data_IF_090021145027
#
_entry.id   IF_090021145027
#
_cell.length_a   1.000
_cell.length_b   1.000
_cell.length_c   1.000
_cell.angle_alpha   90.00
_cell.angle_beta   90.00
_cell.angle_gamma   90.00
#
_symmetry.space_group_name_H-M   'P 1'
#
loop_
_entity.id
_entity.type
_entity.pdbx_description
1 polymer ?
#
# COMPACT_ATOMS: atom_id res chain seq x y z
N UNK A 1 4.57 13.52 -15.78
CA UNK A 1 5.73 12.96 -14.84
C UNK A 1 5.07 12.70 -13.28
N UNK A 2 4.28 13.55 -13.03
CA UNK A 2 3.60 13.45 -11.65
C UNK A 2 3.22 12.65 -11.38
N UNK A 3 2.29 12.07 -11.86
CA UNK A 3 0.83 11.27 -11.86
C UNK A 3 1.56 10.02 -12.03
N UNK A 4 2.25 9.46 -12.18
CA UNK A 4 2.97 7.61 -12.02
C UNK A 4 3.39 7.64 -10.68
N UNK A 5 4.46 8.91 -10.42
CA UNK A 5 4.95 8.73 -9.17
C UNK A 5 4.23 9.08 -8.23
N UNK A 6 3.28 9.57 -8.19
CA UNK A 6 1.72 9.71 -6.97
C UNK A 6 1.09 9.06 -7.06
N UNK A 7 0.60 8.13 -8.11
CA UNK A 7 0.39 6.47 -8.01
C UNK A 7 0.78 5.43 -7.36
N UNK A 8 2.37 5.23 -8.06
CA UNK A 8 2.85 4.19 -7.20
C UNK A 8 3.80 4.39 -5.97
N UNK A 9 3.44 5.46 -5.56
CA UNK A 9 3.97 6.52 -4.08
C UNK A 9 2.57 5.63 -3.25
N UNK A 10 1.49 6.52 -3.85
CA UNK A 10 0.18 6.13 -2.57
C UNK A 10 0.22 4.00 -2.59
N UNK A 11 0.49 3.76 -3.89
CA UNK A 11 0.22 1.92 -3.80
C UNK A 11 0.95 1.29 -2.85
N UNK A 12 2.04 1.81 -3.04
CA UNK A 12 3.65 1.55 -2.21
C UNK A 12 3.45 1.82 -0.54
N UNK A 13 2.25 2.94 -0.08
CA UNK A 13 2.14 2.83 1.42
C UNK A 13 1.00 2.82 1.91
N UNK A 14 -0.01 2.59 0.62
CA UNK A 14 -0.96 1.40 1.07
C UNK A 14 -0.82 -0.35 1.45
N UNK A 15 0.06 -1.00 0.53
CA UNK A 15 0.72 -1.73 0.72
C UNK A 15 1.93 -1.93 2.01
N UNK A 16 2.35 -1.63 2.39
CA UNK A 16 3.60 -1.48 3.30
C UNK A 16 2.61 -0.92 4.53
N UNK A 17 1.34 -0.77 4.71
CA UNK A 17 0.63 0.00 6.04
C UNK A 17 -0.25 -1.04 6.19
N UNK A 18 -1.07 -1.69 5.12
CA UNK A 18 -1.70 -3.25 5.25
C UNK A 18 -0.27 -3.71 5.51
N UNK A 19 0.32 -4.17 5.22
CA UNK A 19 1.50 -5.59 5.35
C UNK A 19 1.93 -5.71 6.78
N UNK A 20 2.29 -4.41 7.08
CA UNK A 20 2.67 -4.20 8.42
C UNK A 20 1.66 -4.29 9.56
N UNK A 21 0.33 -4.23 9.38
CA UNK A 21 -0.63 -4.73 9.99
C UNK A 21 -0.91 -6.15 10.28
N UNK A 22 -0.74 -6.63 9.15
CA UNK A 22 -0.55 -8.00 8.91
C UNK A 22 0.38 -9.22 9.78
N UNK A 23 1.38 -8.28 9.24
CA UNK A 23 2.71 -8.56 9.81
C UNK A 23 3.15 -8.44 11.65
N UNK A 24 2.04 -7.35 12.20
CA UNK A 24 2.70 -6.89 13.34
C UNK A 24 1.36 -8.13 14.18
N UNK A 25 0.34 -8.53 13.49
CA UNK A 25 -0.70 -9.43 14.07
C UNK A 25 -0.23 -10.89 14.70
N UNK A 26 0.42 -11.17 13.07
CA UNK A 26 1.10 -12.58 13.08
C UNK A 26 2.14 -12.68 14.03
N UNK A 27 2.90 -11.65 14.65
CA UNK A 27 4.17 -11.76 15.35
C UNK A 27 3.29 -11.82 17.05
N UNK A 28 2.52 -10.82 16.85
CA UNK A 28 1.63 -11.23 18.20
C UNK A 28 1.14 -12.30 18.56
N UNK A 29 0.85 -13.87 17.70
CA UNK A 29 0.25 -15.05 17.95
C UNK A 29 -0.93 -15.07 17.19
N UNK A 30 -1.17 -14.28 16.26
CA UNK A 30 -2.32 -14.08 15.66
C UNK A 30 -1.96 -15.65 14.01
N UNK A 31 -3.33 -16.76 14.12
CA UNK A 31 -2.96 -17.36 13.33
C UNK A 31 -3.96 -17.46 12.14
N UNK A 32 -4.30 -16.53 11.36
CA UNK A 32 -5.33 -16.36 10.30
C UNK A 32 -4.94 -16.29 9.36
N UNK A 33 -5.36 -16.97 8.45
CA UNK A 33 -4.80 -16.81 6.83
C UNK A 33 -4.89 -15.71 6.18
N UNK A 34 -6.19 -14.79 6.75
CA UNK A 34 -6.22 -13.62 6.30
C UNK A 34 -5.12 -12.57 6.91
N UNK A 35 -4.35 -12.84 7.90
CA UNK A 35 -3.22 -11.57 8.57
C UNK A 35 -1.39 -12.49 7.67
N UNK A 36 -1.78 -13.59 6.89
CA UNK A 36 -0.67 -14.07 5.92
C UNK A 36 -1.02 -13.23 4.43
N UNK A 37 -2.25 -13.09 4.10
CA UNK A 37 -2.84 -12.47 3.05
C UNK A 37 -2.81 -11.06 3.15
N UNK A 38 -2.94 -10.65 4.00
CA UNK A 38 -2.13 -8.96 4.41
C UNK A 38 -0.83 -8.70 4.68
N UNK A 39 0.02 -9.74 5.03
CA UNK A 39 1.32 -9.38 5.22
C UNK A 39 2.00 -9.51 4.12
N UNK A 40 1.80 -10.62 2.99
CA UNK A 40 2.71 -11.12 2.28
C UNK A 40 1.99 -10.11 0.71
N UNK A 41 0.56 -9.79 0.70
CA UNK A 41 0.10 -9.65 -0.33
C UNK A 41 0.16 -7.79 -0.34
N UNK A 42 0.50 -7.41 1.12
CA UNK A 42 1.12 -6.21 1.02
C UNK A 42 2.59 -5.70 0.40
N UNK A 43 3.53 -6.71 1.02
CA UNK A 43 4.51 -6.54 0.63
C UNK A 43 4.80 -6.74 -1.04
N UNK A 44 3.70 -8.08 -1.70
CA UNK A 44 3.86 -7.97 -2.80
C UNK A 44 3.43 -6.44 -3.63
N UNK A 45 2.31 -6.14 -3.02
CA UNK A 45 2.17 -4.70 -3.41
C UNK A 45 2.94 -3.62 -3.32
N UNK A 46 4.29 -3.23 -2.54
CA UNK A 46 4.96 -2.51 -2.68
C UNK A 46 6.06 -3.02 -3.52
N UNK A 47 6.06 -4.05 -4.05
CA UNK A 47 7.35 -4.43 -4.82
C UNK A 47 6.74 -4.44 -6.05
N UNK A 48 5.65 -4.76 -6.72
CA UNK A 48 4.70 -4.05 -7.30
C UNK A 48 4.87 -2.84 -7.71
N UNK A 49 4.45 -1.89 -6.81
CA UNK A 49 4.55 -0.43 -6.93
C UNK A 49 6.19 0.18 -7.40
N UNK A 50 7.21 -0.40 -6.74
CA UNK A 50 8.43 -0.15 -7.19
C UNK A 50 8.55 -0.71 -8.59
N UNK A 51 8.44 -1.90 -9.17
CA UNK A 51 8.77 -2.38 -10.42
C UNK A 51 7.75 -1.14 -11.23
N UNK A 52 6.76 -1.21 -10.92
CA UNK A 52 6.32 -0.13 -11.98
C UNK A 52 6.72 1.19 -12.10
N UNK A 53 7.32 1.66 -10.85
CA UNK A 53 8.30 3.05 -10.62
C UNK A 53 9.31 3.06 -11.93
N UNK A 54 10.01 2.19 -11.91
CA UNK A 54 10.96 2.00 -12.84
C UNK A 54 10.99 1.51 -13.98
N UNK A 55 9.74 0.63 -14.76
CA UNK A 55 9.41 0.23 -15.40
C UNK A 55 8.59 1.09 -16.60
N UNK A 56 7.46 1.60 -16.19
CA UNK A 56 6.76 2.15 -16.85
C UNK A 56 7.09 3.85 -16.96
N UNK A 57 6.86 4.26 -18.28
CA UNK A 57 6.86 5.45 -18.53
C UNK A 57 5.88 6.60 -18.07
N UNK A 58 6.82 7.34 -17.52
CA UNK A 58 5.57 8.89 -16.51
C UNK A 58 5.43 9.71 -18.01
N UNK A 59 6.10 9.63 -19.33
CA UNK A 59 4.95 10.44 -20.36
C UNK A 59 3.81 9.63 -21.06
N UNK A 60 3.36 8.33 -20.89
CA UNK A 60 2.72 7.67 -21.38
C UNK A 60 1.49 7.37 -20.36
N UNK A 61 2.14 7.85 -19.31
CA UNK A 61 0.82 6.83 -18.16
C UNK A 61 0.22 7.85 -17.85
N UNK A 62 -0.95 7.37 -18.01
CA UNK A 62 -2.75 7.70 -17.76
C UNK A 62 -3.30 7.22 -16.56
N UNK A 63 -3.32 8.08 -15.53
CA UNK A 63 -4.96 7.51 -14.21
C UNK A 63 -5.50 9.38 -14.60
N UNK A 64 -7.02 8.41 -14.14
CA UNK A 64 -7.92 9.41 -13.73
C UNK A 64 -7.57 10.08 -12.60
N UNK A 65 -7.99 11.52 -12.18
CA UNK A 65 -7.89 12.06 -11.24
C UNK A 65 -8.57 11.40 -10.15
N UNK A 66 -9.97 11.06 -10.34
CA UNK A 66 -10.85 10.71 -8.84
C UNK A 66 -10.21 9.31 -8.51
N UNK A 67 -10.14 8.08 -9.46
CA UNK A 67 -8.62 7.12 -8.84
C UNK A 67 -8.12 7.49 -8.11
N UNK A 68 -6.95 7.89 -8.33
CA UNK A 68 -5.92 8.55 -7.95
C UNK A 68 -6.08 9.05 -6.39
N UNK A 69 -6.97 10.01 -6.69
CA UNK A 69 -7.20 11.01 -4.81
C UNK A 69 -7.89 9.40 -4.27
N UNK A 70 -8.99 8.57 -4.89
CA UNK A 70 -9.25 7.10 -3.86
C UNK A 70 -8.65 6.94 -3.29
N UNK A 71 -7.08 6.49 -3.93
CA UNK A 71 -5.96 5.47 -3.96
C UNK A 71 -5.34 6.81 -2.27
N UNK A 72 -4.89 7.83 -2.99
CA UNK A 72 -4.43 8.21 -1.73
C UNK A 72 -5.15 8.63 -0.05
N UNK A 73 -6.62 8.65 -0.55
CA UNK A 73 -7.44 8.29 0.83
C UNK A 73 -7.32 7.44 1.40
N UNK A 74 -7.32 6.15 0.82
CA UNK A 74 -6.97 4.52 1.02
C UNK A 74 -5.50 4.50 1.55
N UNK A 75 -4.59 4.99 1.47
CA UNK A 75 -3.00 5.25 2.05
C UNK A 75 -3.44 5.94 3.57
N UNK A 76 -3.74 7.00 3.07
CA UNK A 76 -3.89 7.83 4.73
C UNK A 76 -4.91 6.76 5.72
N UNK A 77 -5.85 6.19 4.97
CA UNK A 77 -7.03 5.41 5.99
C UNK A 77 -6.11 4.45 6.45
N UNK A 78 -5.17 3.67 5.80
CA UNK A 78 -4.53 2.64 6.25
C UNK A 78 -3.28 2.81 7.19
N UNK A 79 -2.58 4.14 6.78
CA UNK A 79 -1.79 4.71 7.73
C UNK A 79 -2.39 4.67 9.15
N UNK A 80 -3.62 5.14 9.40
CA UNK A 80 -4.45 6.23 9.90
C UNK A 80 -4.62 4.58 11.06
N UNK A 81 -5.36 3.37 10.21
CA UNK A 81 -5.66 1.92 10.94
C UNK A 81 -4.45 1.36 11.51
N UNK A 82 -2.49 1.41 10.72
CA UNK A 82 -1.76 1.29 11.62
C UNK A 82 -1.22 1.91 12.64
N UNK A 83 -1.56 3.22 12.17
CA UNK A 83 -1.26 3.93 13.74
C UNK A 83 -2.09 3.33 15.44
N UNK A 84 -3.78 3.39 15.09
CA UNK A 84 -4.27 3.17 15.69
C UNK A 84 -3.91 1.89 16.45
N UNK A 85 -3.59 0.73 15.54
CA UNK A 85 -2.75 -0.57 15.92
C UNK A 85 -2.12 -0.04 17.15
N UNK A 86 -1.07 0.62 16.98
CA UNK A 86 -0.10 1.23 17.95
C UNK A 86 -0.49 1.30 18.83
N UNK A 87 -1.35 2.34 18.83
CA UNK A 87 -2.07 3.18 19.88
C UNK A 87 -3.01 2.63 20.78
N UNK A 88 -3.65 1.59 20.43
CA UNK A 88 -4.20 0.93 21.37
C UNK A 88 -3.69 0.02 22.29
#
# INVERSE_FOLDING_TARGET
MDRLYLFTGALAVCGAAIGAQGAVELLAGGSGVWLWVMAVGGAGTVVAAGYRSVTDDPETFEVAVAPLLGLWLGAVLALLGLALQFLG
#
